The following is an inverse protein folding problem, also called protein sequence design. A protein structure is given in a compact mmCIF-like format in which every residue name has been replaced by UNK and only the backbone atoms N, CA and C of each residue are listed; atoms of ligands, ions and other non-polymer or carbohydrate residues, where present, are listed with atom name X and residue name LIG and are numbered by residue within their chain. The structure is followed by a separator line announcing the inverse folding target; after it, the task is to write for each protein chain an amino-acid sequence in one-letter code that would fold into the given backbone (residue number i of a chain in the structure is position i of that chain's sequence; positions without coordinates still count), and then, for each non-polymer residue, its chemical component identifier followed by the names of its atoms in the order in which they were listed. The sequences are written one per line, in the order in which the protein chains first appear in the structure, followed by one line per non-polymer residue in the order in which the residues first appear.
data_IF_164586525554
#
_entry.id   IF_164586525554
#
_cell.length_a   1.000
_cell.length_b   1.000
_cell.length_c   1.000
_cell.angle_alpha   90.00
_cell.angle_beta   90.00
_cell.angle_gamma   90.00
#
_symmetry.space_group_name_H-M   'P 1'
#
loop_
_entity.id
_entity.type
_entity.pdbx_description
1 polymer ?
#
# COMPACT_ATOMS: atom_id res chain seq x y z
N UNK A 1 -6.36 -11.18 -25.00
CA UNK A 1 -7.16 -12.78 -25.27
C UNK A 1 -5.46 -12.82 -26.46
N UNK A 2 -5.67 -14.32 -26.72
CA UNK A 2 -4.64 -14.17 -27.70
C UNK A 2 -5.68 -14.82 -28.83
N UNK A 3 -5.59 -15.01 -30.49
CA UNK A 3 -6.16 -15.12 -31.62
C UNK A 3 -6.95 -16.09 -31.13
N UNK A 4 -6.43 -17.61 -30.64
CA UNK A 4 -6.59 -18.76 -30.44
C UNK A 4 -8.10 -18.53 -29.24
N UNK A 5 -8.05 -18.23 -28.53
CA UNK A 5 -9.05 -18.10 -27.27
C UNK A 5 -10.08 -16.94 -28.05
N UNK A 6 -9.80 -15.61 -28.81
CA UNK A 6 -10.69 -14.93 -29.23
C UNK A 6 -11.61 -15.59 -30.51
N UNK A 7 -11.30 -16.35 -31.13
CA UNK A 7 -11.85 -17.69 -32.26
C UNK A 7 -12.45 -18.58 -31.29
N UNK A 8 -12.14 -19.15 -30.30
CA UNK A 8 -12.95 -20.17 -29.38
C UNK A 8 -13.99 -19.59 -28.67
N UNK A 9 -13.79 -18.59 -28.32
CA UNK A 9 -15.43 -17.63 -27.63
C UNK A 9 -15.88 -17.23 -28.15
N UNK A 10 -16.21 -17.00 -29.71
CA UNK A 10 -16.76 -16.42 -30.62
C UNK A 10 -17.78 -17.73 -30.79
N UNK A 11 -17.13 -18.55 -30.93
CA UNK A 11 -18.13 -20.11 -31.32
C UNK A 11 -18.59 -20.94 -30.12
N UNK A 12 -18.04 -21.08 -28.78
CA UNK A 12 -19.08 -21.86 -27.63
C UNK A 12 -19.87 -21.00 -27.30
N UNK A 13 -20.57 -21.60 -26.90
CA UNK A 13 -21.60 -21.43 -25.92
C UNK A 13 -21.02 -20.55 -24.71
N UNK A 14 -21.98 -19.46 -24.07
CA UNK A 14 -21.60 -18.49 -23.16
C UNK A 14 -19.76 -17.53 -23.24
N UNK A 15 -19.49 -17.46 -24.40
CA UNK A 15 -18.42 -17.14 -24.99
C UNK A 15 -16.90 -17.19 -24.07
N UNK A 16 -16.14 -15.97 -23.77
CA UNK A 16 -15.34 -15.78 -22.83
C UNK A 16 -15.34 -16.52 -21.76
N UNK A 17 -16.83 -16.31 -21.18
CA UNK A 17 -16.93 -17.00 -19.83
C UNK A 17 -16.66 -18.83 -19.81
N UNK A 18 -17.33 -19.63 -20.53
CA UNK A 18 -16.81 -20.82 -20.74
C UNK A 18 -15.12 -21.00 -21.01
N UNK A 19 -14.64 -19.98 -21.34
CA UNK A 19 -12.53 -19.88 -21.74
C UNK A 19 -12.56 -20.27 -19.97
N UNK A 20 -13.22 -19.59 -19.20
CA UNK A 20 -12.59 -20.01 -17.97
C UNK A 20 -12.89 -21.01 -16.94
N UNK A 21 -14.49 -20.96 -17.63
CA UNK A 21 -14.97 -22.14 -16.62
C UNK A 21 -14.28 -23.83 -17.27
N UNK A 22 -14.38 -23.48 -18.75
CA UNK A 22 -13.69 -24.84 -18.71
C UNK A 22 -11.97 -25.41 -18.55
N UNK A 23 -11.41 -23.97 -18.14
CA UNK A 23 -9.96 -24.80 -17.48
C UNK A 23 -10.23 -24.52 -16.25
N UNK A 24 -10.77 -24.14 -15.49
CA UNK A 24 -11.46 -24.08 -13.88
C UNK A 24 -11.63 -25.88 -13.62
N UNK A 25 -12.74 -25.62 -14.26
CA UNK A 25 -13.51 -27.54 -14.36
C UNK A 25 -12.65 -28.45 -14.16
N UNK A 26 -12.06 -28.42 -15.75
CA UNK A 26 -10.64 -29.20 -15.79
C UNK A 26 -9.58 -29.68 -14.40
N UNK A 27 -8.93 -28.45 -13.89
CA UNK A 27 -8.06 -28.25 -13.14
C UNK A 27 -9.16 -28.49 -12.06
N UNK A 28 -9.87 -28.44 -11.57
CA UNK A 28 -10.55 -28.54 -10.18
C UNK A 28 -10.80 -30.43 -10.09
N UNK A 29 -11.67 -30.50 -11.14
CA UNK A 29 -12.24 -32.44 -11.24
C UNK A 29 -10.40 -32.83 -11.49
N UNK A 30 -9.20 -32.62 -12.10
CA UNK A 30 -8.29 -33.29 -12.09
C UNK A 30 -7.29 -33.18 -10.37
N UNK A 31 -7.51 -32.32 -9.85
CA UNK A 31 -7.15 -31.97 -8.31
C UNK A 31 -8.22 -33.26 -7.41
N UNK A 32 -9.44 -33.03 -7.44
CA UNK A 32 -9.89 -33.93 -6.59
C UNK A 32 -9.67 -35.58 -7.04
N UNK A 33 -10.08 -35.92 -8.02
CA UNK A 33 -9.39 -37.08 -8.25
C UNK A 33 -8.46 -37.68 -7.83
N UNK A 34 -7.51 -36.91 -7.82
CA UNK A 34 -6.13 -37.05 -7.12
C UNK A 34 -5.82 -36.59 -5.72
N UNK A 35 -6.29 -35.66 -5.36
CA UNK A 35 -6.23 -35.11 -3.84
C UNK A 35 -7.77 -34.98 -3.55
N UNK A 36 -8.72 -36.08 -3.30
CA UNK A 36 -10.05 -35.90 -2.86
C UNK A 36 -10.20 -34.94 -1.53
N UNK A 37 -9.49 -34.96 -0.60
CA UNK A 37 -9.16 -34.56 0.41
C UNK A 37 -8.96 -32.71 0.63
N UNK A 38 -8.70 -32.22 -0.68
CA UNK A 38 -8.22 -30.67 -0.67
C UNK A 38 -9.48 -29.90 -1.32
N UNK A 39 -9.77 -29.09 -0.48
CA UNK A 39 -10.74 -27.62 -0.38
C UNK A 39 -10.34 -26.75 -1.72
N UNK A 40 -10.82 -26.34 -2.72
CA UNK A 40 -10.19 -25.74 -3.92
C UNK A 40 -10.91 -24.52 -3.94
N UNK A 41 -10.20 -23.58 -3.74
CA UNK A 41 -10.75 -22.13 -2.97
C UNK A 41 -10.06 -21.20 -4.37
N UNK A 42 -11.06 -20.61 -5.02
CA UNK A 42 -10.56 -19.59 -5.82
C UNK A 42 -11.19 -18.00 -5.92
N UNK A 43 -10.69 -16.95 -6.73
CA UNK A 43 -11.40 -15.91 -6.34
C UNK A 43 -11.90 -15.66 -7.40
N UNK A 44 -13.19 -14.47 -6.72
CA UNK A 44 -14.21 -14.72 -7.22
C UNK A 44 -14.87 -13.61 -8.25
N UNK A 45 -13.66 -12.69 -9.13
CA UNK A 45 -13.92 -11.74 -9.80
C UNK A 45 -14.14 -12.06 -11.21
N UNK A 46 -14.00 -12.94 -11.38
CA UNK A 46 -13.96 -14.05 -13.23
C UNK A 46 -15.46 -14.30 -13.01
N UNK A 47 -16.47 -14.78 -11.96
CA UNK A 47 -17.14 -15.39 -11.75
C UNK A 47 -18.57 -14.04 -11.65
N UNK A 48 -18.20 -12.97 -11.27
CA UNK A 48 -19.10 -11.52 -10.97
C UNK A 48 -19.83 -11.30 -12.18
N UNK A 49 -19.65 -11.14 -13.27
CA UNK A 49 -20.21 -11.42 -14.56
C UNK A 49 -20.80 -12.40 -14.75
N UNK A 50 -20.88 -13.68 -14.72
CA UNK A 50 -21.73 -14.56 -15.15
C UNK A 50 -22.76 -14.80 -14.88
N UNK A 51 -23.68 -15.17 -15.52
CA UNK A 51 -25.16 -15.53 -15.22
C UNK A 51 -25.55 -16.83 -14.18
N UNK A 52 -26.65 -16.85 -13.63
CA UNK A 52 -26.98 -17.96 -12.39
C UNK A 52 -26.59 -19.08 -13.13
N UNK A 53 -27.75 -19.26 -14.99
CA UNK A 53 -27.46 -20.15 -15.58
C UNK A 53 -26.22 -20.75 -16.37
N UNK A 54 -25.23 -20.17 -16.52
CA UNK A 54 -23.96 -20.07 -16.86
C UNK A 54 -23.27 -21.31 -15.75
N UNK A 55 -23.35 -20.46 -14.81
CA UNK A 55 -22.44 -21.43 -13.24
C UNK A 55 -23.28 -22.46 -12.94
N UNK A 56 -24.51 -22.95 -13.20
CA UNK A 56 -25.32 -24.10 -12.68
C UNK A 56 -24.68 -25.38 -14.02
N UNK A 57 -25.04 -24.41 -15.39
CA UNK A 57 -24.36 -25.55 -16.36
C UNK A 57 -23.11 -25.91 -16.47
N UNK A 58 -22.50 -25.40 -15.44
CA UNK A 58 -21.09 -25.80 -15.26
C UNK A 58 -21.10 -26.71 -14.02
N UNK A 59 -21.87 -26.74 -13.32
CA UNK A 59 -21.87 -26.92 -11.86
C UNK A 59 -20.57 -26.83 -11.30
N UNK A 60 -20.21 -25.76 -11.35
CA UNK A 60 -19.11 -24.95 -10.79
C UNK A 60 -19.23 -24.96 -9.10
N UNK A 61 -20.30 -24.76 -8.57
CA UNK A 61 -21.04 -24.91 -6.92
C UNK A 61 -20.64 -26.54 -6.46
N UNK A 62 -19.88 -27.14 -7.34
CA UNK A 62 -20.17 -28.18 -6.98
C UNK A 62 -18.61 -28.80 -6.61
N UNK A 63 -17.80 -28.11 -7.32
CA UNK A 63 -16.10 -28.31 -7.87
C UNK A 63 -15.00 -27.43 -6.35
N UNK A 64 -15.53 -26.12 -6.72
CA UNK A 64 -14.88 -25.17 -5.84
C UNK A 64 -15.50 -24.34 -5.23
N UNK A 65 -15.11 -23.64 -3.48
CA UNK A 65 -15.73 -22.21 -2.88
C UNK A 65 -15.03 -21.11 -3.36
N UNK A 66 -15.89 -20.05 -3.46
CA UNK A 66 -15.35 -18.90 -3.77
C UNK A 66 -14.74 -18.45 -2.45
N UNK A 67 -13.90 -17.34 -3.16
CA UNK A 67 -13.05 -16.16 -2.23
C UNK A 67 -13.63 -14.78 -2.88
N UNK A 68 -14.75 -14.12 -1.92
CA UNK A 68 -15.17 -12.94 -2.32
C UNK A 68 -14.45 -11.84 -1.59
N UNK A 69 -13.46 -10.93 -2.73
CA UNK A 69 -12.93 -10.24 -1.93
C UNK A 69 -13.17 -8.58 -2.23
N UNK A 70 -13.28 -7.84 -1.48
CA UNK A 70 -13.20 -6.29 -1.73
C UNK A 70 -12.42 -5.06 -0.69
N UNK A 71 -11.79 -4.36 -0.94
CA UNK A 71 -10.69 -3.59 -0.51
C UNK A 71 -11.15 -2.15 -0.02
N UNK A 72 -11.80 -1.49 -0.76
CA UNK A 72 -12.04 -0.01 -0.04
C UNK A 72 -12.57 -0.08 1.28
N UNK A 73 -12.98 1.05 1.74
CA UNK A 73 -13.47 1.42 2.93
C UNK A 73 -15.00 1.30 2.55
N UNK A 74 -15.65 1.28 4.20
CA UNK A 74 -17.09 1.57 4.26
C UNK A 74 -17.95 2.46 3.04
N UNK A 75 -17.50 3.58 3.17
CA UNK A 75 -18.32 4.76 1.93
C UNK A 75 -18.15 4.48 0.59
N UNK A 76 -16.85 3.58 0.11
CA UNK A 76 -17.27 3.32 -0.93
C UNK A 76 -16.96 1.32 -1.14
N UNK A 77 -17.72 0.53 -0.48
CA UNK A 77 -17.67 -0.71 -0.56
C UNK A 77 -18.87 -0.90 -1.13
N UNK A 78 -18.48 -1.61 -2.70
CA UNK A 78 -19.49 -2.31 -3.63
C UNK A 78 -20.04 -3.15 -4.12
N UNK A 79 -20.26 -4.46 -2.74
CA UNK A 79 -21.02 -5.39 -2.79
C UNK A 79 -22.53 -4.76 -2.91
N UNK A 80 -23.09 -5.73 -4.09
CA UNK A 80 -24.60 -5.58 -4.09
C UNK A 80 -25.21 -6.84 -3.36
N UNK A 81 -26.53 -6.54 -2.76
CA UNK A 81 -27.37 -7.94 -3.00
C UNK A 81 -27.73 -8.79 -3.90
N UNK A 82 -27.19 -8.66 -4.72
CA UNK A 82 -27.70 -9.48 -6.08
C UNK A 82 -26.58 -10.30 -6.06
N UNK A 83 -25.43 -10.15 -5.61
CA UNK A 83 -23.87 -11.30 -5.69
C UNK A 83 -24.42 -11.83 -4.95
N UNK A 84 -24.91 -12.03 -3.65
CA UNK A 84 -25.04 -12.91 -2.50
C UNK A 84 -25.63 -13.63 -2.54
N UNK A 85 -27.17 -13.18 -3.52
CA UNK A 85 -28.49 -14.04 -3.93
C UNK A 85 -28.18 -14.93 -4.99
N UNK A 86 -26.92 -14.63 -6.05
CA UNK A 86 -26.88 -15.53 -7.25
C UNK A 86 -25.55 -16.41 -6.59
N UNK A 87 -24.84 -16.07 -5.40
CA UNK A 87 -23.86 -16.95 -4.93
C UNK A 87 -24.76 -17.74 -3.95
N UNK A 88 -25.72 -17.39 -3.03
CA UNK A 88 -25.84 -18.46 -2.51
C UNK A 88 -27.10 -19.50 -3.40
N UNK A 89 -27.18 -19.38 -4.39
CA UNK A 89 -28.30 -20.25 -5.37
C UNK A 89 -26.93 -20.95 -6.12
N UNK A 90 -25.88 -20.84 -5.77
CA UNK A 90 -24.64 -21.12 -6.43
C UNK A 90 -23.70 -22.08 -5.72
N UNK A 91 -23.29 -21.51 -4.81
CA UNK A 91 -21.95 -22.20 -4.00
C UNK A 91 -22.66 -22.20 -2.53
N UNK A 92 -22.39 -23.54 -1.70
CA UNK A 92 -23.02 -23.64 -0.79
C UNK A 92 -22.05 -23.03 0.15
N UNK A 93 -20.72 -22.86 0.07
CA UNK A 93 -20.09 -22.66 1.30
C UNK A 93 -19.11 -21.36 0.43
N UNK A 94 -18.87 -20.14 1.42
CA UNK A 94 -18.54 -18.99 0.60
C UNK A 94 -17.09 -18.52 1.82
N UNK A 95 -16.39 -18.49 1.17
CA UNK A 95 -14.90 -17.43 2.02
C UNK A 95 -15.03 -15.85 1.71
N UNK A 96 -14.50 -15.49 2.39
CA UNK A 96 -14.43 -13.52 1.92
C UNK A 96 -12.32 -13.49 2.32
N UNK A 97 -12.76 -11.86 2.07
CA UNK A 97 -11.37 -11.61 1.80
C UNK A 97 -11.19 -10.05 2.27
N UNK A 98 -10.84 -9.37 3.36
CA UNK A 98 -10.42 -7.75 3.38
C UNK A 98 -8.61 -7.99 3.41
N UNK A 99 -8.61 -6.38 3.64
CA UNK A 99 -7.12 -6.10 3.38
C UNK A 99 -6.64 -5.87 4.56
N UNK A 100 -5.46 -5.66 4.87
CA UNK A 100 -4.81 -4.84 6.05
C UNK A 100 -4.18 -4.00 5.36
N UNK A 101 -3.07 -4.16 4.38
CA UNK A 101 -2.04 -3.57 3.67
C UNK A 101 -2.33 -3.68 2.08
N UNK A 102 -1.84 -2.80 1.53
CA UNK A 102 -1.69 -2.29 -0.24
C UNK A 102 -2.56 -2.77 -0.83
N UNK A 103 -4.05 -1.96 -0.60
CA UNK A 103 -4.69 -1.87 -1.49
C UNK A 103 -5.15 -0.31 -0.92
N UNK A 104 -4.54 1.09 -0.92
CA UNK A 104 -4.60 2.25 -0.55
C UNK A 104 -3.67 2.85 -1.84
N UNK A 105 -2.29 2.87 -2.26
CA UNK A 105 -1.91 3.22 -2.55
C UNK A 105 -0.53 2.24 -3.41
N UNK A 106 0.24 2.53 -4.07
CA UNK A 106 1.17 2.04 -4.62
C UNK A 106 2.37 2.66 -4.36
N UNK A 107 2.19 4.03 -3.78
CA UNK A 107 3.54 3.91 -3.20
C UNK A 107 3.45 4.41 -1.37
N UNK A 108 2.15 4.02 -1.04
CA UNK A 108 2.07 3.76 0.59
C UNK A 108 3.42 3.19 0.82
N UNK A 109 3.59 3.93 2.39
CA UNK A 109 5.00 2.87 3.21
C UNK A 109 4.49 2.65 4.83
N UNK A 110 3.70 2.98 5.38
CA UNK A 110 2.59 2.81 6.52
C UNK A 110 1.48 2.65 5.91
N UNK A 111 0.69 1.44 6.23
CA UNK A 111 -0.86 1.75 6.05
C UNK A 111 -1.65 2.65 6.20
N UNK A 112 -2.39 2.93 6.08
CA UNK A 112 -3.98 3.61 6.17
C UNK A 112 -4.94 3.47 6.95
N UNK A 113 -4.42 3.42 8.55
CA UNK A 113 -5.27 2.49 9.65
C UNK A 113 -6.90 2.52 9.37
N UNK A 114 -7.10 4.21 9.53
CA UNK A 114 -8.37 4.05 9.26
C UNK A 114 -8.84 3.38 8.19
N UNK A 115 -8.70 3.36 6.80
CA UNK A 115 -8.75 2.67 5.74
C UNK A 115 -9.24 1.28 5.89
N UNK A 116 -8.06 0.92 6.62
CA UNK A 116 -8.39 -0.64 6.53
C UNK A 116 -9.17 -1.48 7.81
N UNK A 117 -9.23 -0.73 8.85
CA UNK A 117 -10.34 -0.83 9.75
C UNK A 117 -11.61 -0.43 9.14
N UNK A 118 -11.99 0.33 8.47
CA UNK A 118 -13.38 0.65 7.89
C UNK A 118 -13.74 -0.24 7.39
N UNK A 119 -12.64 -0.75 5.75
CA UNK A 119 -13.01 -2.15 4.92
C UNK A 119 -13.49 -3.13 5.95
N UNK A 120 -12.96 -3.59 7.52
CA UNK A 120 -13.48 -4.68 7.92
C UNK A 120 -14.53 -4.30 8.16
N UNK A 121 -14.81 -3.44 8.77
CA UNK A 121 -16.52 -2.63 9.75
C UNK A 121 -17.51 -3.08 8.33
N UNK A 122 -17.18 -2.63 7.29
CA UNK A 122 -17.79 -2.88 6.07
C UNK A 122 -17.99 -4.49 5.49
N UNK A 123 -17.05 -5.33 5.44
CA UNK A 123 -17.12 -6.75 5.32
C UNK A 123 -18.15 -7.20 6.90
N UNK A 124 -18.21 -6.57 8.24
CA UNK A 124 -18.68 -7.26 9.12
C UNK A 124 -20.36 -6.59 9.05
N UNK A 125 -20.50 -5.77 8.15
CA UNK A 125 -21.63 -5.11 8.02
C UNK A 125 -22.79 -6.04 6.78
N UNK A 126 -21.65 -6.41 5.77
CA UNK A 126 -21.94 -7.33 4.92
C UNK A 126 -22.88 -8.50 5.10
N UNK A 127 -21.55 -9.32 6.57
CA UNK A 127 -22.08 -10.24 7.49
C UNK A 127 -23.42 -10.45 8.06
N UNK A 128 -23.43 -9.35 8.27
CA UNK A 128 -24.83 -9.25 9.18
C UNK A 128 -25.96 -9.00 8.44
N UNK A 129 -26.03 -8.07 6.91
CA UNK A 129 -26.85 -8.05 5.92
C UNK A 129 -27.21 -9.65 5.18
N UNK A 130 -25.97 -10.06 4.84
CA UNK A 130 -25.97 -11.13 4.04
C UNK A 130 -25.87 -12.59 4.44
N UNK A 131 -25.25 -12.56 5.69
CA UNK A 131 -24.58 -14.27 6.32
C UNK A 131 -25.62 -15.11 6.40
N UNK A 132 -27.19 -14.65 6.87
CA UNK A 132 -27.80 -15.95 6.57
C UNK A 132 -28.34 -16.65 5.82
N UNK A 133 -28.36 -15.38 4.16
CA UNK A 133 -28.39 -16.03 2.70
C UNK A 133 -27.48 -17.27 2.44
N UNK A 134 -26.00 -16.92 3.17
CA UNK A 134 -24.88 -18.42 2.93
C UNK A 134 -25.01 -19.20 3.87
N UNK A 135 -25.16 -20.66 3.33
CA UNK A 135 -25.18 -21.75 4.23
C UNK A 135 -24.18 -22.18 4.76
N UNK A 136 -22.79 -21.67 4.43
CA UNK A 136 -21.75 -22.12 4.99
C UNK A 136 -20.90 -20.59 4.82
N UNK A 137 -20.61 -20.33 5.75
CA UNK A 137 -19.75 -18.66 5.43
C UNK A 137 -18.33 -19.54 6.46
N UNK A 138 -17.41 -19.91 5.83
CA UNK A 138 -16.48 -20.18 6.08
C UNK A 138 -15.21 -19.24 7.26
N UNK A 139 -14.78 -18.44 6.85
CA UNK A 139 -13.79 -17.45 7.25
C UNK A 139 -13.88 -16.46 6.76
N UNK A 140 -12.71 -15.32 7.02
CA UNK A 140 -12.39 -14.61 6.52
C UNK A 140 -10.68 -14.64 6.32
N UNK A 141 -10.30 -14.37 5.14
CA UNK A 141 -8.63 -14.22 4.51
C UNK A 141 -8.43 -12.73 4.73
N UNK A 142 -7.26 -12.37 5.81
CA UNK A 142 -7.20 -10.79 5.88
C UNK A 142 -5.61 -10.91 4.74
N UNK A 143 -5.77 -10.16 4.27
CA UNK A 143 -5.00 -9.87 2.63
C UNK A 143 -3.77 -9.16 2.69
N UNK A 144 -2.55 -9.31 2.12
CA UNK A 144 -1.97 -8.15 2.14
C UNK A 144 -0.86 -7.66 1.10
N UNK A 145 -1.08 -6.79 0.18
CA UNK A 145 -0.18 -6.94 -1.04
C UNK A 145 0.55 -5.87 -0.44
N UNK A 146 2.18 -6.15 -1.58
CA UNK A 146 2.92 -5.77 -1.42
C UNK A 146 3.75 -5.06 -2.57
N UNK A 147 3.01 -5.28 -4.08
CA UNK A 147 3.08 -4.84 -4.95
C UNK A 147 1.41 -4.54 -5.41
N UNK A 148 1.58 -4.17 -6.80
CA UNK A 148 0.43 -4.06 -7.45
C UNK A 148 0.45 -4.55 -8.84
N UNK A 149 1.77 -4.77 -9.17
CA UNK A 149 2.10 -5.58 -10.51
C UNK A 149 3.49 -5.70 -9.98
N UNK A 150 4.28 -6.46 -11.23
CA UNK A 150 5.88 -6.81 -11.12
C UNK A 150 6.57 -6.33 -11.68
N UNK A 151 6.41 -4.78 -11.85
CA UNK A 151 7.35 -4.01 -12.75
C UNK A 151 6.90 -2.18 -10.90
N UNK A 152 5.84 -2.68 -10.87
CA UNK A 152 5.60 -1.71 -9.64
C UNK A 152 6.42 -2.02 -8.18
N UNK A 153 6.92 -0.86 -7.48
CA UNK A 153 7.76 -0.79 -6.19
C UNK A 153 7.24 -1.69 -5.18
N UNK A 154 8.12 -1.59 -4.46
CA UNK A 154 7.67 -2.63 -2.81
C UNK A 154 6.51 -1.38 -1.86
N UNK A 155 5.36 -1.62 -1.52
CA UNK A 155 4.74 -0.65 -0.76
C UNK A 155 4.24 -1.09 0.41
N UNK A 156 4.15 -0.86 1.67
CA UNK A 156 3.65 -1.38 3.25
C UNK A 156 4.46 -2.72 3.26
N UNK A 157 5.60 -2.46 3.61
CA UNK A 157 6.14 -3.39 4.07
C UNK A 157 5.58 -4.13 5.26
N UNK A 158 5.77 -5.44 5.71
CA UNK A 158 5.48 -6.62 6.38
C UNK A 158 5.85 -6.13 8.07
N UNK A 159 7.33 -5.22 8.67
CA UNK A 159 7.06 -4.66 9.61
C UNK A 159 6.02 -3.70 9.93
N UNK A 160 5.85 -2.56 8.96
CA UNK A 160 4.96 -1.67 8.83
C UNK A 160 3.54 -1.78 9.19
N UNK A 161 3.22 -2.84 8.57
CA UNK A 161 1.87 -3.29 8.18
C UNK A 161 1.13 -4.04 9.72
N UNK A 162 2.18 -4.58 10.86
CA UNK A 162 1.64 -5.04 11.66
C UNK A 162 0.60 -4.64 12.53
N UNK A 163 0.82 -3.24 13.08
CA UNK A 163 -0.27 -2.86 13.62
C UNK A 163 -1.43 -2.45 12.90
N UNK A 164 -1.25 -2.07 11.60
CA UNK A 164 -2.82 -2.22 10.95
C UNK A 164 -3.12 -3.65 10.67
N UNK A 165 -2.72 -4.92 11.05
CA UNK A 165 -3.29 -6.37 10.42
C UNK A 165 -3.72 -6.82 12.13
N UNK A 166 -2.36 -6.15 13.52
CA UNK A 166 -3.48 -6.37 15.03
C UNK A 166 -4.86 -5.74 14.96
N UNK A 167 -4.87 -4.98 14.19
CA UNK A 167 -5.95 -4.09 14.71
C UNK A 167 -7.48 -4.17 14.20
N UNK A 168 -7.17 -4.67 12.57
CA UNK A 168 -8.31 -5.37 11.78
C UNK A 168 -8.62 -6.73 12.21
N UNK A 169 -7.55 -7.14 12.66
CA UNK A 169 -7.83 -8.73 13.40
C UNK A 169 -8.64 -8.91 13.97
N UNK A 170 -8.65 -7.18 15.20
CA UNK A 170 -9.07 -7.69 16.97
C UNK A 170 -10.35 -7.10 16.36
N UNK A 171 -10.83 -6.04 15.21
CA UNK A 171 -11.77 -5.38 14.79
C UNK A 171 -12.88 -6.59 14.25
N UNK A 172 -12.31 -7.53 13.47
CA UNK A 172 -13.19 -9.12 13.20
C UNK A 172 -13.48 -9.70 14.23
N UNK A 173 -12.66 -10.33 15.15
CA UNK A 173 -13.33 -10.56 16.10
C UNK A 173 -13.86 -10.40 17.12
N UNK A 174 -13.62 -8.96 17.34
CA UNK A 174 -14.49 -8.40 18.10
C UNK A 174 -15.82 -8.01 17.58
N UNK A 175 -16.44 -8.11 16.44
CA UNK A 175 -17.61 -7.48 15.44
C UNK A 175 -17.96 -5.83 15.09
N UNK A 176 -16.68 -5.05 15.47
CA UNK A 176 -16.86 -3.64 15.52
C UNK A 176 -15.37 -3.48 16.09
N UNK A 177 -15.02 -1.81 15.70
CA UNK A 177 -13.72 -1.41 16.20
C UNK A 177 -14.27 -0.46 17.10
N UNK A 178 -13.67 -0.69 18.15
CA UNK A 178 -13.72 0.73 19.63
C UNK A 178 -12.60 1.05 20.06
N UNK A 179 -12.69 2.45 20.59
CA UNK A 179 -11.10 3.00 21.23
C UNK A 179 -10.60 1.98 21.84
N UNK A 180 -11.63 0.91 22.58
CA UNK A 180 -10.56 -0.05 23.68
C UNK A 180 -9.63 -1.09 22.66
N UNK A 181 -10.35 -1.33 21.59
CA UNK A 181 -9.79 -2.03 21.07
C UNK A 181 -8.11 -1.41 20.27
N UNK A 182 -8.28 -0.24 20.17
CA UNK A 182 -6.95 0.64 19.88
C UNK A 182 -5.97 0.60 20.80
N UNK A 183 -6.21 0.90 22.27
CA UNK A 183 -5.61 0.93 22.81
C UNK A 183 -5.21 -0.46 23.52
N UNK A 184 -5.71 -1.54 23.35
CA UNK A 184 -5.29 -2.72 23.54
C UNK A 184 -4.19 -3.21 22.58
N UNK A 185 -4.61 -2.55 20.94
CA UNK A 185 -3.60 -2.93 20.40
C UNK A 185 -2.25 -2.13 20.43
N UNK A 186 -2.48 -0.91 20.97
CA UNK A 186 -1.36 -0.48 21.42
C UNK A 186 -0.07 -1.03 22.15
N UNK A 187 -0.79 -0.87 23.48
CA UNK A 187 -0.19 -1.45 24.49
C UNK A 187 0.56 -2.79 24.12
N UNK A 188 -0.49 -3.61 23.50
CA UNK A 188 0.53 -4.64 23.10
C UNK A 188 1.66 -4.73 22.20
N UNK A 189 1.37 -3.92 21.20
CA UNK A 189 2.77 -3.20 20.16
C UNK A 189 3.72 -2.72 20.93
N UNK A 190 3.41 -2.02 22.11
CA UNK A 190 4.55 -1.33 22.77
C UNK A 190 4.02 0.47 22.16
N UNK A 191 3.37 0.57 21.47
CA UNK A 191 3.07 2.14 21.34
C UNK A 191 2.85 2.98 22.56
N UNK A 192 2.94 4.06 22.80
CA UNK A 192 2.39 5.13 23.57
C UNK A 192 1.00 5.41 23.26
N UNK A 193 0.12 5.30 24.15
CA UNK A 193 -1.41 5.88 23.73
C UNK A 193 -1.28 7.54 22.95
N UNK A 194 -2.45 7.20 22.02
CA UNK A 194 -2.73 7.92 20.84
C UNK A 194 -1.65 8.02 19.65
N UNK A 195 -0.34 7.02 20.02
CA UNK A 195 0.58 6.86 18.58
C UNK A 195 0.49 7.03 17.61
N UNK A 196 -0.70 5.73 17.72
CA UNK A 196 -1.50 5.04 15.99
C UNK A 196 -2.38 5.61 14.86
N UNK A 197 -2.83 6.83 15.96
CA UNK A 197 -3.68 7.75 15.77
C UNK A 197 -3.61 9.15 15.12
N UNK A 198 -2.59 9.59 16.01
CA UNK A 198 -2.41 10.97 15.84
C UNK A 198 -0.78 11.36 15.19
N UNK A 199 -0.20 10.11 15.15
CA UNK A 199 1.49 10.25 14.74
C UNK A 199 2.39 11.82 15.29
N UNK A 200 3.81 10.64 14.93
CA UNK A 200 4.54 11.71 14.75
C UNK A 200 5.46 11.97 16.49
N UNK A 201 5.74 11.19 17.02
CA UNK A 201 7.16 11.34 17.93
C UNK A 201 8.25 11.64 17.11
N UNK A 202 8.74 12.19 17.67
CA UNK A 202 10.32 12.21 17.79
C UNK A 202 10.99 11.18 18.62
N UNK A 203 11.19 9.81 18.20
CA UNK A 203 12.40 9.50 19.17
C UNK A 203 12.84 8.06 18.49
N UNK A 204 14.31 7.91 18.24
CA UNK A 204 15.10 6.57 18.09
C UNK A 204 14.72 5.67 19.50
N UNK A 205 14.65 6.03 20.88
CA UNK A 205 14.30 5.77 21.80
C UNK A 205 13.61 4.30 22.50
N UNK A 206 11.94 5.02 21.44
CA UNK A 206 10.92 4.33 21.51
C UNK A 206 11.51 2.59 21.18
N UNK A 207 11.01 1.44 22.30
CA UNK A 207 11.05 0.26 21.75
C UNK A 207 9.76 -0.64 21.80
N UNK A 208 9.49 -1.44 20.15
CA UNK A 208 8.33 -1.57 20.16
C UNK A 208 8.39 -2.92 20.40
N UNK A 209 7.25 -3.55 20.88
CA UNK A 209 7.26 -5.14 21.15
C UNK A 209 6.72 -6.04 19.97
N UNK A 210 7.12 -5.94 19.02
CA UNK A 210 7.14 -6.41 17.61
C UNK A 210 8.31 -6.84 16.78
N UNK A 211 8.39 -8.21 15.57
CA UNK A 211 9.57 -8.22 14.39
C UNK A 211 9.31 -7.29 14.04
N UNK A 212 10.74 -6.52 13.69
CA UNK A 212 10.70 -5.60 12.52
C UNK A 212 10.38 -3.87 13.05
N UNK A 213 9.81 -3.63 14.70
CA UNK A 213 9.64 -2.88 15.07
C UNK A 213 10.60 -1.57 14.93
N UNK A 214 11.71 -1.56 14.60
CA UNK A 214 12.98 -1.18 14.68
C UNK A 214 12.58 -0.29 13.01
N UNK A 215 12.39 -0.93 12.12
CA UNK A 215 11.58 -0.72 10.50
C UNK A 215 10.37 0.51 10.86
N UNK A 216 9.82 -0.15 11.55
CA UNK A 216 8.66 0.71 11.96
C UNK A 216 8.79 2.04 11.90
N UNK A 217 9.45 2.30 12.95
CA UNK A 217 10.07 3.51 13.28
C UNK A 217 11.17 4.07 12.63
N UNK A 218 12.13 3.25 12.16
CA UNK A 218 12.85 3.79 10.72
C UNK A 218 12.03 4.84 9.75
N UNK A 219 10.98 3.42 8.99
CA UNK A 219 9.79 4.40 7.85
C UNK A 219 9.25 5.30 8.27
N UNK A 220 8.69 5.37 9.64
CA UNK A 220 7.85 6.37 10.23
C UNK A 220 8.80 7.45 10.41
N UNK A 221 9.82 7.41 10.53
CA UNK A 221 10.74 9.09 10.80
C UNK A 221 10.70 9.28 9.23
N UNK A 222 11.37 8.59 8.33
CA UNK A 222 11.60 8.66 6.89
C UNK A 222 10.19 9.15 6.10
N UNK A 223 9.03 8.82 7.01
CA UNK A 223 7.78 9.87 6.02
C UNK A 223 7.65 11.31 6.58
N UNK A 224 8.31 11.31 7.77
CA UNK A 224 8.18 12.56 8.55
C UNK A 224 9.17 13.51 7.76
N UNK A 225 10.50 12.91 7.01
CA UNK A 225 11.18 13.60 6.76
C UNK A 225 11.15 13.83 5.03
N UNK A 226 10.44 12.76 4.61
CA UNK A 226 9.63 12.96 2.75
C UNK A 226 8.74 14.23 3.18
N UNK A 227 7.81 14.27 3.85
CA UNK A 227 7.40 15.74 4.01
C UNK A 227 7.90 16.56 4.36
N UNK A 228 8.65 16.97 5.19
CA UNK A 228 9.64 18.43 5.41
C UNK A 228 10.69 18.31 4.14
N UNK A 229 11.44 17.48 3.25
CA UNK A 229 11.62 17.34 1.90
C UNK A 229 10.69 18.21 1.09
N UNK A 230 9.35 17.57 0.97
CA UNK A 230 7.96 18.27 -0.05
C UNK A 230 7.69 19.26 0.39
N UNK A 231 7.54 20.11 1.52
CA UNK A 231 7.60 21.45 1.96
C UNK A 231 8.33 22.66 1.53
N UNK A 232 9.81 21.86 1.89
CA UNK A 232 10.85 22.94 1.29
C UNK A 232 11.06 23.29 -0.25
N UNK A 233 11.29 22.12 -0.84
CA UNK A 233 11.18 21.99 -2.20
C UNK A 233 9.91 22.80 -3.00
N UNK A 234 8.96 22.89 -2.46
CA UNK A 234 7.72 23.76 -2.78
C UNK A 234 7.26 24.80 -2.16
N UNK A 235 7.99 25.07 -1.97
CA UNK A 235 7.80 26.41 -0.59
C UNK A 235 8.22 27.53 -1.88
N UNK A 236 7.36 28.69 -1.54
CA UNK A 236 7.68 30.14 -2.14
C UNK A 236 8.56 30.22 -2.82
N UNK A 237 9.48 30.46 -1.15
CA UNK A 237 11.21 30.21 -1.76
C UNK A 237 11.71 29.63 -2.77
N UNK A 238 11.68 28.56 -2.83
CA UNK A 238 12.57 28.01 -3.78
C UNK A 238 11.51 28.03 -5.10
N UNK A 239 10.46 27.82 -5.06
CA UNK A 239 9.71 28.51 -6.49
C UNK A 239 10.05 29.96 -6.48
N UNK A 240 9.85 30.46 -6.32
CA UNK A 240 10.33 32.63 -6.48
C UNK A 240 11.71 33.13 -6.35
N UNK A 241 12.54 32.51 -5.61
CA UNK A 241 14.07 32.83 -5.33
C UNK A 241 14.89 31.41 -5.73
N UNK A 242 14.84 30.74 -5.68
CA UNK A 242 15.38 29.47 -6.53
C UNK A 242 15.03 28.16 -7.18
N UNK A 243 13.93 29.20 -8.51
CA UNK A 243 13.88 27.66 -9.19
C UNK A 243 14.81 27.75 -9.88
N UNK A 244 14.44 26.79 -11.36
CA UNK A 244 15.42 26.28 -12.29
C UNK A 244 15.99 27.35 -13.35
N UNK A 245 14.94 28.33 -13.43
CA UNK A 245 15.39 29.47 -14.58
C UNK A 245 16.30 30.68 -14.16
N UNK A 246 15.93 30.78 -12.43
CA UNK A 246 16.32 31.52 -11.81
C UNK A 246 17.90 31.13 -11.78
N UNK A 247 18.22 29.95 -11.61
CA UNK A 247 19.59 29.46 -11.26
C UNK A 247 20.22 29.17 -12.61
N UNK A 248 19.87 28.96 -13.67
CA UNK A 248 20.56 28.98 -15.08
C UNK A 248 20.49 30.64 -15.86
N UNK A 249 20.01 31.41 -15.15
CA UNK A 249 20.21 32.68 -15.09
C UNK A 249 21.17 33.33 -14.06
N UNK A 250 22.10 33.02 -13.32
CA UNK A 250 22.34 33.33 -12.41
C UNK A 250 21.73 35.10 -11.94
N UNK A 251 19.91 34.55 -11.74
CA UNK A 251 19.24 35.30 -11.02
C UNK A 251 18.63 35.24 -9.82
N UNK A 252 19.71 35.13 -8.68
CA UNK A 252 19.35 34.62 -7.51
C UNK A 252 19.38 35.77 -6.62
N UNK A 253 18.62 35.56 -5.46
CA UNK A 253 19.13 36.55 -4.28
C UNK A 253 19.37 35.75 -3.09
N UNK A 254 21.00 36.35 -2.77
CA UNK A 254 21.71 35.75 -1.90
C UNK A 254 21.13 35.32 -0.54
N UNK A 255 20.37 36.29 -0.03
CA UNK A 255 19.81 36.62 1.25
C UNK A 255 18.80 35.47 1.46
N UNK A 256 18.02 35.29 0.31
CA UNK A 256 17.04 33.76 0.24
C UNK A 256 17.61 32.81 0.52
N UNK A 257 19.00 32.57 -0.77
CA UNK A 257 19.69 31.39 -0.52
C UNK A 257 19.90 31.24 0.50
N UNK A 258 20.91 32.17 1.50
CA UNK A 258 21.52 31.74 2.90
C UNK A 258 20.27 31.09 4.01
N UNK A 259 19.20 31.40 3.54
CA UNK A 259 18.23 30.79 4.50
C UNK A 259 17.55 29.82 4.26
N UNK A 260 17.62 29.02 2.92
CA UNK A 260 17.10 28.07 2.72
C UNK A 260 18.27 26.48 2.88
N UNK A 261 19.88 27.53 2.58
CA UNK A 261 20.72 26.11 2.72
C UNK A 261 21.33 25.75 3.86
N UNK A 262 21.02 26.26 5.22
CA UNK A 262 21.04 24.98 6.51
C UNK A 262 19.71 24.52 6.61
N UNK A 263 18.39 24.72 6.08
CA UNK A 263 17.65 23.60 5.78
C UNK A 263 17.83 22.50 5.08
N UNK A 264 18.37 22.54 3.82
CA UNK A 264 18.78 21.81 2.54
C UNK A 264 20.18 20.74 3.93
N UNK A 265 20.74 21.55 3.75
CA UNK A 265 22.12 20.92 5.20
C UNK A 265 21.70 19.75 6.00
N UNK A 266 20.69 20.61 6.81
CA UNK A 266 19.77 20.05 8.54
C UNK A 266 19.03 18.42 7.19
N UNK A 267 18.53 18.54 6.68
CA UNK A 267 17.94 17.59 6.16
C UNK A 267 18.71 16.65 5.38
N UNK A 268 19.41 16.64 4.69
CA UNK A 268 20.32 15.74 4.25
C UNK A 268 21.27 15.49 5.41
N UNK A 269 21.70 15.79 6.59
CA UNK A 269 22.24 14.87 7.25
C UNK A 269 21.14 14.18 7.97
N UNK A 270 19.74 14.65 8.32
CA UNK A 270 18.81 13.58 9.15
C UNK A 270 18.57 12.35 8.30
N UNK A 271 18.39 12.87 6.69
CA UNK A 271 18.15 11.91 5.72
C UNK A 271 19.02 10.51 5.84
N UNK A 272 20.31 10.78 5.88
CA UNK A 272 21.28 10.16 6.21
C UNK A 272 21.38 9.29 7.37
N UNK A 273 21.21 10.27 8.40
CA UNK A 273 20.99 9.21 9.64
C UNK A 273 20.04 8.15 9.65
N UNK A 274 18.87 8.79 8.62
CA UNK A 274 17.80 7.65 9.14
C UNK A 274 18.37 6.20 8.11
N UNK A 275 18.78 6.81 7.16
CA UNK A 275 18.93 5.93 6.20
C UNK A 275 20.26 4.41 7.06
N UNK A 276 21.22 5.24 8.11
CA UNK A 276 21.97 4.28 8.81
C UNK A 276 21.58 3.65 9.43
N UNK A 277 20.46 4.77 10.22
CA UNK A 277 19.59 3.88 11.34
C UNK A 277 18.96 2.27 10.60
N UNK A 278 18.80 2.35 9.57
CA UNK A 278 17.43 1.14 8.98
C UNK A 278 18.29 0.04 8.78
N UNK A 279 19.98 0.51 8.28
CA UNK A 279 20.89 -0.47 7.26
C UNK A 279 20.55 -1.85 8.42
N UNK A 280 21.40 -2.01 9.46
CA UNK A 280 21.27 -3.25 10.56
C UNK A 280 19.82 -3.69 10.47
N UNK A 281 18.91 -3.06 10.96
CA UNK A 281 17.24 -3.50 10.97
C UNK A 281 17.05 -4.64 9.60
N UNK A 282 16.81 -3.89 8.54
CA UNK A 282 16.70 -4.21 7.23
C UNK A 282 17.71 -5.50 6.52
N UNK A 283 18.58 -5.58 7.19
CA UNK A 283 19.85 -5.94 6.72
C UNK A 283 19.06 -7.66 6.98
N UNK A 284 19.09 -7.78 8.71
CA UNK A 284 18.52 -8.78 10.02
C UNK A 284 16.88 -9.07 9.00
N UNK A 285 16.28 -8.65 8.41
CA UNK A 285 14.90 -8.72 7.72
C UNK A 285 15.13 -9.06 6.08
N UNK A 286 15.45 -8.78 5.50
CA UNK A 286 15.25 -8.19 3.95
C UNK A 286 16.45 -9.06 3.26
N UNK A 287 16.21 -9.39 2.21
CA UNK A 287 17.21 -9.83 1.01
C UNK A 287 17.65 -8.65 0.95
N UNK A 288 19.26 -8.29 0.17
CA UNK A 288 20.18 -7.00 -0.47
C UNK A 288 19.14 -6.62 -1.49
N UNK A 289 18.70 -7.41 -2.44
CA UNK A 289 17.76 -6.98 -3.59
C UNK A 289 16.70 -5.71 -2.90
N UNK A 290 15.80 -6.67 -1.86
CA UNK A 290 15.11 -5.56 -1.83
C UNK A 290 15.48 -4.15 -1.10
N UNK A 291 16.59 -4.40 -0.16
CA UNK A 291 16.95 -3.77 0.60
C UNK A 291 17.71 -2.45 -0.35
N UNK A 292 18.30 -2.89 -1.81
CA UNK A 292 18.54 -1.63 -2.72
C UNK A 292 17.74 -1.63 -3.57
N UNK A 293 16.39 -2.11 -3.37
CA UNK A 293 14.99 -1.42 -3.57
C UNK A 293 14.92 -0.33 -3.41
N UNK A 294 14.64 -0.66 -1.79
CA UNK A 294 14.46 0.82 -0.96
C UNK A 294 14.75 1.70 -0.92
N UNK A 295 16.27 1.52 -0.75
CA UNK A 295 17.26 2.60 -0.88
C UNK A 295 17.30 3.66 -2.45
N UNK A 296 16.99 2.59 -3.06
CA UNK A 296 17.13 3.36 -4.80
C UNK A 296 15.69 4.22 -4.84
N UNK A 297 14.63 3.76 -3.84
CA UNK A 297 13.29 4.15 -4.46
C UNK A 297 13.11 5.15 -3.72
N UNK A 298 13.40 5.09 -2.65
CA UNK A 298 12.67 6.15 -1.13
C UNK A 298 14.11 7.05 -0.84
N UNK A 299 15.02 6.48 -0.84
CA UNK A 299 16.35 7.84 -0.13
C UNK A 299 17.65 8.29 -0.73
N UNK A 300 17.68 7.60 -2.06
CA UNK A 300 18.55 7.94 -3.23
C UNK A 300 18.03 9.42 -4.24
N UNK A 301 16.60 9.27 -4.39
CA UNK A 301 16.20 10.13 -5.08
C UNK A 301 16.35 11.65 -4.09
N UNK A 302 16.05 11.25 -3.04
CA UNK A 302 15.35 13.13 -2.10
C UNK A 302 17.34 12.98 -2.10
N UNK A 303 18.05 12.30 -1.59
CA UNK A 303 19.48 12.64 -1.25
C UNK A 303 20.44 13.28 -2.52
N UNK A 304 20.33 12.65 -3.81
CA UNK A 304 20.77 13.41 -4.69
C UNK A 304 19.86 14.87 -5.07
N UNK A 305 18.90 14.99 -4.96
CA UNK A 305 18.37 16.21 -5.26
C UNK A 305 18.39 16.93 -4.01
N UNK A 306 18.83 16.96 -3.09
CA UNK A 306 19.28 17.75 -1.63
C UNK A 306 20.68 17.87 -2.24
N UNK A 307 21.34 17.20 -2.29
CA UNK A 307 23.02 17.25 -2.72
C UNK A 307 22.85 18.62 -4.08
N UNK A 308 22.21 18.35 -5.18
CA UNK A 308 22.11 18.97 -5.97
C UNK A 308 21.58 20.45 -5.60
N UNK A 309 20.68 20.71 -4.71
CA UNK A 309 20.46 21.75 -4.73
C UNK A 309 21.15 22.53 -3.78
N UNK A 310 21.92 22.06 -2.66
CA UNK A 310 22.85 22.33 -2.17
C UNK A 310 23.84 23.25 -2.93
N UNK A 311 25.06 22.14 -4.01
CA UNK A 311 26.03 22.21 -4.61
C UNK A 311 25.16 24.14 -5.80
N UNK A 312 24.27 24.06 -6.31
CA UNK A 312 23.44 25.47 -6.23
C UNK A 312 23.66 26.41 -5.84
N UNK A 313 23.12 26.05 -4.63
CA UNK A 313 23.30 27.21 -3.40
C UNK A 313 24.47 28.00 -3.17
N UNK A 314 25.59 26.93 -2.61
CA UNK A 314 27.25 27.03 -2.67
C UNK A 314 27.16 27.79 -4.02
N UNK A 315 27.13 27.39 -5.13
CA UNK A 315 27.53 28.66 -6.65
C UNK A 315 26.93 29.49 -6.35
N UNK A 316 25.89 29.72 -6.24
CA UNK A 316 24.90 31.02 -6.44
C UNK A 316 24.85 31.93 -5.83
N UNK A 317 25.35 31.69 -4.62
CA UNK A 317 26.51 32.37 -3.19
C UNK A 317 27.87 32.86 -3.25
N UNK A 318 28.47 32.14 -4.19
CA UNK A 318 29.88 32.22 -4.63
C UNK A 318 29.75 33.50 -6.06
N UNK A 319 28.90 33.02 -6.52
CA UNK A 319 28.35 34.05 -7.67
C UNK A 319 28.00 35.65 -7.32
N UNK A 320 27.41 35.80 -6.38
CA UNK A 320 27.03 36.81 -5.65
C UNK A 320 25.62 37.66 -6.19
N UNK A 321 24.99 38.60 -5.62
CA UNK A 321 24.46 38.92 -5.97
C UNK A 321 24.16 39.63 -7.81
N UNK A 322 23.14 39.40 -8.73
CA UNK A 322 23.26 39.76 -9.98
C UNK A 322 22.08 40.67 -10.31
N UNK A 323 22.07 41.32 -10.78
CA UNK A 323 20.92 42.36 -11.54
C UNK A 323 21.08 41.85 -13.48
N UNK A 324 20.03 41.36 -13.42
CA UNK A 324 20.16 40.59 -15.35
C UNK A 324 20.20 41.77 -15.91
N UNK A 325 21.45 41.66 -16.88
CA UNK A 325 22.00 42.25 -17.53
C UNK A 325 23.30 43.35 -17.86
N UNK A 326 23.87 43.12 -16.22
CA UNK A 326 25.41 42.94 -16.17
C UNK A 326 26.56 41.81 -16.06
N UNK A 327 27.07 41.88 -17.44
CA UNK A 327 28.07 41.36 -17.37
C UNK A 327 29.66 41.36 -16.28
N UNK A 328 30.33 40.56 -15.42
CA UNK A 328 31.35 40.76 -14.63
C UNK A 328 31.80 41.92 -15.21
N UNK A 329 31.69 42.98 -14.39
CA UNK A 329 32.91 43.88 -13.84
C UNK A 329 34.32 43.04 -13.66
N UNK A 330 34.98 43.16 -14.87
CA UNK A 330 36.17 42.46 -14.38
C UNK A 330 36.96 43.46 -13.59
N UNK A 331 37.51 43.25 -12.58
CA UNK A 331 38.49 44.15 -11.45
C UNK A 331 39.57 42.52 -11.64
#
# INVERSE_FOLDING_TARGET
MCPTCVKRSQIIKYGKASLYLDHVTEVAQFIKENYPNLKIIIWDDMLRSMDVKTLQDYNIGNLVEPMVWHYNSLEDFKLNAALWEKYSNIFKSIWVASAFKGSTSSCQIIPILKHHISNHEAWLRQLELHGSKILHFRGMALTGWSRYDHYATLCEMMPCSIPSMCYCLKTWLSGSSTSGIEISVCESLGFPEGYLTEGGLKMPSLQLNFPGGQIFLGMDWYCTLRTKYRNIINSDQMQTWFNQWQICNNYTNPMQIDTILPFINELLLEISTNENYLKAPLENTFYPHTIEELQGTLFAPIKQHLRQIKSDCETQLALGCRVRGQKRMIT
#
